data_IF_243280906911
#
_entry.id   IF_243280906911
#
_cell.length_a   1.000
_cell.length_b   1.000
_cell.length_c   1.000
_cell.angle_alpha   90.00
_cell.angle_beta   90.00
_cell.angle_gamma   90.00
#
_symmetry.space_group_name_H-M   'P 1'
#
loop_
_entity.id
_entity.type
_entity.pdbx_description
1 polymer ?
#
# COMPACT_ATOMS: atom_id res chain seq x y z
N UNK A 1 -36.47 26.36 -28.74
CA UNK A 1 -36.40 24.90 -27.74
C UNK A 1 -35.33 24.65 -27.56
N UNK A 2 -34.17 25.64 -26.64
CA UNK A 2 -33.11 25.23 -25.84
C UNK A 2 -32.96 24.51 -24.25
N UNK A 3 -34.00 24.27 -23.90
CA UNK A 3 -34.05 23.89 -22.34
C UNK A 3 -33.80 22.71 -22.44
N UNK A 4 -33.72 21.71 -23.57
CA UNK A 4 -33.68 20.56 -23.40
C UNK A 4 -32.09 20.00 -23.39
N UNK A 5 -31.01 20.64 -24.23
CA UNK A 5 -29.82 20.54 -24.28
C UNK A 5 -28.82 20.72 -23.08
N UNK A 6 -29.10 22.32 -22.87
CA UNK A 6 -28.68 22.66 -21.54
C UNK A 6 -28.77 21.91 -20.08
N UNK A 7 -30.15 21.18 -19.98
CA UNK A 7 -30.09 20.27 -18.75
C UNK A 7 -29.37 19.14 -19.18
N UNK A 8 -29.26 18.61 -19.69
CA UNK A 8 -28.37 17.37 -20.41
C UNK A 8 -27.42 17.40 -20.33
N UNK A 9 -26.78 18.84 -20.62
CA UNK A 9 -25.11 18.51 -20.61
C UNK A 9 -24.63 19.20 -19.34
N UNK A 10 -25.27 20.20 -18.46
CA UNK A 10 -25.31 20.21 -16.54
C UNK A 10 -25.64 18.93 -15.84
N UNK A 11 -26.43 17.36 -16.16
CA UNK A 11 -26.25 16.44 -15.81
C UNK A 11 -25.40 15.78 -15.95
N UNK A 12 -24.93 15.67 -17.26
CA UNK A 12 -23.69 15.22 -17.74
C UNK A 12 -22.03 15.64 -16.74
N UNK A 13 -22.17 16.97 -16.60
CA UNK A 13 -21.05 17.72 -15.74
C UNK A 13 -21.22 16.96 -14.37
N UNK A 14 -22.43 16.99 -13.68
CA UNK A 14 -22.33 16.20 -12.61
C UNK A 14 -22.24 15.38 -12.02
N UNK A 15 -22.78 14.43 -13.22
CA UNK A 15 -22.08 12.78 -13.22
C UNK A 15 -20.70 12.80 -13.46
N UNK A 16 -19.92 13.97 -14.10
CA UNK A 16 -18.33 13.59 -14.28
C UNK A 16 -18.26 13.82 -12.90
N UNK A 17 -18.25 15.21 -12.17
CA UNK A 17 -17.54 15.29 -10.93
C UNK A 17 -17.43 14.24 -10.12
N UNK A 18 -19.30 13.78 -9.80
CA UNK A 18 -18.93 12.62 -9.00
C UNK A 18 -18.27 11.32 -9.39
N UNK A 19 -18.00 11.33 -10.64
CA UNK A 19 -16.57 9.86 -10.62
C UNK A 19 -15.36 10.43 -10.66
N UNK A 20 -15.09 11.50 -11.20
CA UNK A 20 -13.97 12.32 -10.19
C UNK A 20 -13.50 11.64 -8.83
N UNK A 21 -14.62 12.00 -7.64
CA UNK A 21 -14.58 12.44 -6.80
C UNK A 21 -14.62 11.00 -6.55
N UNK A 22 -15.36 9.53 -6.84
CA UNK A 22 -15.20 8.13 -6.44
C UNK A 22 -13.75 7.69 -6.70
N UNK A 23 -13.42 8.22 -8.32
CA UNK A 23 -12.16 7.99 -8.97
C UNK A 23 -10.83 8.24 -7.83
N UNK A 24 -10.94 9.27 -7.21
CA UNK A 24 -10.11 10.25 -5.84
C UNK A 24 -10.07 9.10 -4.57
N UNK A 25 -11.23 8.90 -4.55
CA UNK A 25 -11.59 7.84 -3.38
C UNK A 25 -11.14 6.31 -3.67
N UNK A 26 -10.72 5.91 -4.39
CA UNK A 26 -10.15 4.61 -4.40
C UNK A 26 -11.42 3.80 -4.95
N UNK A 27 -12.81 4.75 -5.26
CA UNK A 27 -14.12 3.57 -5.92
C UNK A 27 -13.90 3.00 -6.93
N UNK A 28 -12.95 2.94 -8.04
CA UNK A 28 -12.86 2.86 -9.11
C UNK A 28 -13.98 1.71 -10.03
N UNK A 29 -14.15 0.89 -9.26
CA UNK A 29 -15.65 0.36 -10.04
C UNK A 29 -16.74 1.17 -10.30
N UNK A 30 -16.49 1.93 -9.09
CA UNK A 30 -18.16 2.82 -9.25
C UNK A 30 -18.04 3.98 -10.59
N UNK A 31 -16.53 4.15 -10.54
CA UNK A 31 -15.97 5.72 -11.12
C UNK A 31 -16.33 5.09 -12.52
N UNK A 32 -15.85 3.88 -12.99
CA UNK A 32 -15.64 3.20 -14.03
C UNK A 32 -17.01 3.51 -15.14
N UNK A 33 -17.98 2.56 -13.85
CA UNK A 33 -19.36 2.38 -14.23
C UNK A 33 -20.22 3.93 -14.78
N UNK A 34 -19.83 5.30 -14.21
CA UNK A 34 -20.41 6.80 -14.06
C UNK A 34 -19.31 7.18 -15.62
N UNK A 35 -18.17 6.72 -16.06
CA UNK A 35 -17.51 7.40 -17.09
C UNK A 35 -18.14 6.14 -18.23
N UNK A 36 -18.68 5.10 -17.92
CA UNK A 36 -18.95 4.17 -19.01
C UNK A 36 -20.70 5.63 -19.42
N UNK A 37 -21.11 5.65 -18.53
CA UNK A 37 -22.48 5.77 -18.79
C UNK A 37 -22.39 7.40 -19.83
N UNK A 38 -20.80 8.21 -19.32
CA UNK A 38 -21.06 9.12 -19.93
C UNK A 38 -20.27 9.47 -21.59
N UNK A 39 -19.62 8.37 -21.47
CA UNK A 39 -18.76 7.95 -22.74
C UNK A 39 -19.30 7.57 -24.30
N UNK A 40 -20.86 7.68 -23.89
CA UNK A 40 -21.70 7.80 -25.49
C UNK A 40 -21.73 9.44 -26.06
N UNK A 41 -20.54 10.02 -25.22
CA UNK A 41 -20.34 11.27 -25.97
C UNK A 41 -18.88 11.88 -26.45
N UNK A 42 -18.18 10.93 -26.61
CA UNK A 42 -16.74 10.82 -27.17
C UNK A 42 -16.05 12.37 -26.57
N UNK A 43 -15.54 11.86 -25.35
CA UNK A 43 -14.80 12.69 -24.71
C UNK A 43 -13.08 12.19 -24.57
N UNK A 44 -12.23 12.50 -25.42
CA UNK A 44 -10.68 11.96 -24.98
C UNK A 44 -10.49 11.42 -23.51
N UNK A 45 -11.08 12.41 -22.62
CA UNK A 45 -10.67 12.78 -21.18
C UNK A 45 -11.46 11.53 -20.50
N UNK A 46 -12.71 11.11 -20.73
CA UNK A 46 -13.39 10.11 -20.38
C UNK A 46 -12.94 8.84 -20.57
N UNK A 47 -12.68 8.43 -21.90
CA UNK A 47 -11.94 7.45 -22.41
C UNK A 47 -10.88 7.25 -21.64
N UNK A 48 -9.50 8.21 -21.81
CA UNK A 48 -8.17 8.01 -20.64
C UNK A 48 -8.77 7.37 -19.14
N UNK A 49 -10.03 8.41 -18.76
CA UNK A 49 -10.38 7.97 -17.17
C UNK A 49 -10.91 6.25 -17.04
N UNK A 50 -12.00 6.12 -18.13
CA UNK A 50 -12.19 4.60 -18.42
C UNK A 50 -10.86 3.69 -18.03
N UNK A 51 -9.75 3.98 -19.05
CA UNK A 51 -8.82 2.85 -18.81
C UNK A 51 -7.87 2.99 -17.32
N UNK A 52 -7.38 4.67 -17.27
CA UNK A 52 -7.11 4.70 -15.60
C UNK A 52 -7.67 3.57 -14.54
N UNK A 53 -9.26 3.70 -14.59
CA UNK A 53 -10.17 3.08 -13.55
C UNK A 53 -9.92 1.71 -13.48
N UNK A 54 -10.09 0.60 -14.93
CA UNK A 54 -9.37 -0.96 -15.34
C UNK A 54 -7.90 -1.15 -14.15
N UNK A 55 -7.31 0.17 -15.01
CA UNK A 55 -5.88 -0.29 -14.33
C UNK A 55 -5.72 0.02 -13.11
N UNK A 56 -6.32 1.21 -12.34
CA UNK A 56 -5.84 0.96 -10.70
C UNK A 56 -6.95 0.05 -10.06
N UNK A 57 -8.02 -0.49 -10.56
CA UNK A 57 -8.37 -1.51 -9.87
C UNK A 57 -7.69 -3.27 -9.98
N UNK A 58 -7.05 -3.00 -11.30
CA UNK A 58 -6.02 -4.35 -11.28
C UNK A 58 -4.89 -4.01 -10.19
N UNK A 59 -4.27 -2.61 -10.56
CA UNK A 59 -3.35 -2.72 -9.19
C UNK A 59 -4.00 -2.84 -7.71
N UNK A 60 -4.66 -2.25 -7.19
CA UNK A 60 -5.02 -2.43 -6.19
C UNK A 60 -5.57 -3.87 -5.64
N UNK A 61 -5.83 -4.35 -6.63
CA UNK A 61 -6.29 -5.97 -6.41
C UNK A 61 -4.73 -6.51 -6.16
N UNK A 62 -3.79 -6.02 -6.79
CA UNK A 62 -2.50 -7.00 -6.72
C UNK A 62 -2.08 -6.18 -5.47
N UNK A 63 -1.94 -4.66 -5.27
CA UNK A 63 -1.27 -4.14 -3.56
C UNK A 63 -2.05 -5.22 -2.88
N UNK A 64 -3.15 -5.24 -2.56
CA UNK A 64 -3.95 -5.70 -1.32
C UNK A 64 -3.62 -7.56 -1.21
N UNK A 65 -3.75 -8.00 -2.38
CA UNK A 65 -3.37 -9.69 -2.02
C UNK A 65 -1.53 -9.78 -1.99
N UNK A 66 -0.44 -8.64 -2.30
CA UNK A 66 0.62 -9.07 -2.65
C UNK A 66 0.87 -8.65 -0.77
N UNK A 67 0.12 -7.83 -0.23
CA UNK A 67 0.38 -7.05 1.11
C UNK A 67 -0.44 -8.15 2.01
N UNK A 68 -1.25 -8.60 1.74
CA UNK A 68 -1.61 -9.72 2.68
C UNK A 68 -0.83 -11.08 2.73
N UNK A 69 -0.37 -11.40 1.87
CA UNK A 69 1.11 -11.99 1.75
C UNK A 69 2.25 -11.83 2.37
N UNK A 70 2.43 -10.33 2.62
CA UNK A 70 3.71 -10.27 3.22
C UNK A 70 4.79 -9.88 2.35
N UNK A 71 4.04 -9.83 1.24
CA UNK A 71 5.36 -9.58 -0.40
C UNK A 71 5.22 -8.27 -0.64
N UNK A 72 5.96 -7.51 0.69
CA UNK A 72 5.87 -6.37 0.74
C UNK A 72 6.69 -5.05 -0.71
N UNK A 73 7.59 -5.61 -1.19
CA UNK A 73 8.26 -4.88 -2.28
C UNK A 73 7.53 -4.91 -3.59
N UNK A 74 6.69 -6.06 -3.72
CA UNK A 74 5.56 -6.20 -4.99
C UNK A 74 4.51 -5.18 -4.50
N UNK A 75 3.82 -5.54 -3.35
CA UNK A 75 2.80 -4.88 -2.65
C UNK A 75 3.12 -3.14 -2.73
N UNK A 76 4.32 -2.83 -2.77
CA UNK A 76 4.60 -1.31 -2.44
C UNK A 76 5.30 -0.56 -4.53
N UNK A 77 5.75 -1.31 -5.53
CA UNK A 77 5.46 -1.59 -6.29
C UNK A 77 4.20 -1.10 -7.22
N UNK A 78 2.92 -2.19 -6.64
CA UNK A 78 1.79 -1.67 -7.50
C UNK A 78 1.04 -0.76 -6.72
N UNK A 79 1.20 0.07 -5.15
CA UNK A 79 0.74 0.78 -4.91
C UNK A 79 1.22 2.17 -5.20
N UNK A 80 2.81 1.88 -5.62
CA UNK A 80 3.31 3.14 -6.08
C UNK A 80 2.55 3.55 -7.39
N UNK A 81 2.58 2.93 -8.64
CA UNK A 81 2.00 2.85 -10.06
C UNK A 81 0.80 3.35 -9.69
N UNK A 82 0.18 3.08 -8.97
CA UNK A 82 -1.94 3.00 -8.20
C UNK A 82 -1.79 4.65 -8.07
N UNK A 83 -0.77 5.20 -7.21
CA UNK A 83 -0.78 6.64 -6.89
C UNK A 83 -0.17 7.39 -7.68
N UNK A 84 1.00 6.72 -8.93
CA UNK A 84 1.03 7.80 -9.52
C UNK A 84 -0.02 8.24 -10.87
N UNK A 85 -0.95 7.05 -10.86
CA UNK A 85 -2.40 7.40 -11.56
C UNK A 85 -3.63 8.01 -10.59
N UNK A 86 -3.85 7.62 -9.45
CA UNK A 86 -4.22 8.24 -8.38
C UNK A 86 -3.81 9.05 -7.49
N UNK A 87 -2.82 10.31 -7.17
CA UNK A 87 -2.25 11.03 -6.12
C UNK A 87 -2.95 10.71 -4.85
N UNK A 88 -4.38 10.57 -4.70
CA UNK A 88 -5.13 10.93 -3.69
C UNK A 88 -5.81 9.51 -3.17
N UNK A 89 -4.79 8.37 -4.01
CA UNK A 89 -5.68 7.23 -3.14
C UNK A 89 -5.69 7.28 -1.58
N UNK A 90 -6.40 6.82 -1.10
CA UNK A 90 -6.74 6.26 0.65
C UNK A 90 -5.77 5.24 0.82
N UNK A 91 -5.16 4.93 0.00
CA UNK A 91 -4.36 3.79 0.65
C UNK A 91 -2.35 4.21 1.07
N UNK A 92 -2.58 5.59 -0.18
CA UNK A 92 -0.84 5.72 -0.28
C UNK A 92 -0.22 6.29 1.39
N UNK A 93 -0.88 6.04 2.06
CA UNK A 93 -0.21 6.13 3.29
C UNK A 93 0.33 4.61 3.64
N UNK A 94 -0.09 3.79 3.29
CA UNK A 94 0.26 2.08 3.59
C UNK A 94 2.09 2.18 2.75
N UNK A 95 1.91 2.92 1.53
CA UNK A 95 3.29 2.87 0.98
C UNK A 95 4.74 3.11 2.18
N UNK A 96 4.30 3.92 3.29
CA UNK A 96 5.16 4.44 4.13
C UNK A 96 5.04 3.26 4.88
N UNK A 97 4.23 3.03 5.26
CA UNK A 97 4.02 1.57 6.49
C UNK A 97 4.57 0.23 6.02
N UNK A 98 4.47 0.24 4.50
CA UNK A 98 5.17 -1.23 4.16
C UNK A 98 6.40 -1.82 4.17
N UNK A 99 7.08 0.02 3.87
CA UNK A 99 8.57 0.15 3.34
C UNK A 99 9.08 -0.17 4.37
N UNK A 100 8.26 0.34 5.91
CA UNK A 100 9.08 0.51 7.31
C UNK A 100 8.81 -0.54 7.98
N UNK A 101 7.81 -1.69 7.76
CA UNK A 101 7.85 -2.96 8.41
C UNK A 101 8.90 -4.22 6.86
N UNK A 102 8.89 -3.78 6.10
CA UNK A 102 10.04 -4.61 5.30
C UNK A 102 11.37 -4.43 5.59
N UNK A 103 11.50 -3.02 5.60
CA UNK A 103 12.84 -2.00 6.36
C UNK A 103 13.24 -3.16 7.63
N UNK A 104 12.14 -3.16 8.49
CA UNK A 104 12.65 -3.87 9.96
C UNK A 104 12.77 -5.46 9.81
N UNK A 105 12.15 -6.11 8.59
CA UNK A 105 12.62 -7.10 8.12
C UNK A 105 13.57 -7.85 7.86
N UNK A 106 13.88 -7.28 7.12
CA UNK A 106 15.74 -6.71 5.94
C UNK A 106 16.79 -6.91 7.18
N UNK A 107 16.37 -5.85 8.18
CA UNK A 107 17.15 -5.77 9.12
C UNK A 107 17.35 -6.71 9.93
N UNK A 108 16.46 -7.40 10.69
CA UNK A 108 15.98 -8.67 11.34
C UNK A 108 17.21 -9.87 10.69
N UNK A 109 16.91 -10.32 9.51
CA UNK A 109 17.41 -11.24 8.64
C UNK A 109 18.86 -10.73 8.47
N UNK A 110 19.03 -9.76 8.47
CA UNK A 110 20.93 -9.33 8.48
C UNK A 110 21.41 -9.92 9.98
N UNK A 111 20.63 -9.82 10.82
CA UNK A 111 21.53 -9.85 12.04
C UNK A 111 21.39 -11.79 11.68
N UNK A 112 21.09 -12.04 11.30
CA UNK A 112 21.10 -13.91 11.74
C UNK A 112 21.33 -13.78 10.39
N UNK A 113 22.20 -13.63 9.49
CA UNK A 113 22.75 -13.81 8.39
C UNK A 113 24.42 -14.56 8.86
N UNK A 114 24.80 -16.00 8.40
CA UNK A 114 26.25 -16.13 8.84
C UNK A 114 27.32 -15.35 7.83
N UNK A 115 26.70 -15.01 6.38
CA UNK A 115 27.75 -14.61 5.36
C UNK A 115 27.61 -13.06 4.93
N UNK A 116 28.95 -12.56 5.49
CA UNK A 116 28.99 -10.81 5.50
C UNK A 116 28.12 -10.30 4.23
N UNK A 117 28.55 -10.55 3.14
CA UNK A 117 28.02 -10.45 1.65
C UNK A 117 26.76 -10.06 1.97
N UNK A 118 26.15 -11.30 2.44
CA UNK A 118 24.52 -11.49 2.37
C UNK A 118 23.77 -10.01 3.27
N UNK A 119 24.56 -10.00 4.29
CA UNK A 119 24.06 -9.28 5.75
C UNK A 119 24.18 -8.05 5.03
N UNK A 120 25.45 -8.01 4.55
CA UNK A 120 25.49 -6.33 3.71
C UNK A 120 24.70 -5.55 2.90
N UNK A 121 24.37 -6.80 1.60
CA UNK A 121 22.82 -6.67 1.03
C UNK A 121 21.43 -6.40 1.74
N UNK A 122 21.39 -7.34 2.35
CA UNK A 122 20.07 -7.24 3.30
C UNK A 122 19.81 -5.38 4.05
N UNK A 123 21.11 -5.30 4.90
CA UNK A 123 21.47 -4.21 5.73
C UNK A 123 21.11 -2.54 4.57
N UNK A 124 22.03 -2.81 3.39
CA UNK A 124 21.61 -1.14 2.41
C UNK A 124 20.31 -1.46 1.82
N UNK A 125 19.54 -2.62 1.63
CA UNK A 125 17.97 -2.82 1.28
C UNK A 125 16.77 -2.09 2.40
N UNK A 126 17.44 -2.05 3.39
CA UNK A 126 16.98 -2.20 4.82
C UNK A 126 17.21 -0.69 4.75
N UNK A 127 18.01 -0.06 4.58
CA UNK A 127 18.31 1.69 4.72
C UNK A 127 17.62 2.36 3.43
N UNK A 128 17.66 1.57 2.56
CA UNK A 128 16.45 2.74 1.44
C UNK A 128 15.09 2.30 1.54
N UNK A 129 14.53 0.96 2.29
CA UNK A 129 13.34 0.99 2.55
C UNK A 129 13.10 2.07 3.93
N UNK A 130 14.21 1.99 4.40
CA UNK A 130 13.64 3.16 5.85
C UNK A 130 13.98 4.52 5.41
N UNK A 131 14.55 4.91 4.53
CA UNK A 131 14.44 6.13 4.08
C UNK A 131 12.93 6.84 3.05
N UNK A 132 12.35 5.59 2.77
CA UNK A 132 11.52 5.81 1.60
C UNK A 132 10.74 5.77 2.69
N UNK A 133 10.44 5.24 3.71
CA UNK A 133 9.17 5.44 4.72
C UNK A 133 9.33 6.56 5.30
N UNK A 134 10.55 7.13 5.60
CA UNK A 134 10.33 8.61 6.09
C UNK A 134 9.86 9.38 5.13
N UNK A 135 10.40 9.46 3.94
CA UNK A 135 9.69 10.35 2.81
C UNK A 135 8.54 9.85 2.54
N UNK A 136 7.62 9.02 2.64
CA UNK A 136 6.16 8.67 2.65
C UNK A 136 5.61 8.86 3.79
N UNK A 137 5.72 9.39 4.69
CA UNK A 137 5.13 10.24 5.92
C UNK A 137 5.21 9.56 7.15
N UNK A 138 6.18 8.59 7.59
CA UNK A 138 6.78 7.90 8.51
C UNK A 138 7.35 8.74 9.96
N UNK A 139 7.26 8.87 11.39
CA UNK A 139 7.98 10.09 11.88
C UNK A 139 8.92 9.70 11.94
N UNK A 140 10.16 10.72 12.11
CA UNK A 140 11.95 10.54 12.05
C UNK A 140 12.25 9.94 13.05
N UNK A 141 11.04 10.50 14.09
CA UNK A 141 11.44 9.83 15.33
C UNK A 141 11.97 8.39 15.96
N UNK A 142 11.42 7.94 14.59
CA UNK A 142 10.85 6.58 14.59
C UNK A 142 11.66 5.60 13.93
N UNK A 143 12.18 6.11 13.01
CA UNK A 143 12.95 5.33 11.55
C UNK A 143 14.53 5.95 11.79
N UNK A 144 15.02 6.89 12.33
CA UNK A 144 16.29 7.52 12.43
C UNK A 144 16.85 6.78 13.27
N UNK A 145 16.58 6.29 14.55
CA UNK A 145 17.40 5.32 15.38
C UNK A 145 17.55 3.53 14.37
N UNK A 146 16.68 3.39 13.68
CA UNK A 146 16.72 2.52 13.28
C UNK A 146 17.82 2.25 12.07
N UNK A 147 17.48 3.40 10.79
CA UNK A 147 18.59 3.77 10.04
C UNK A 147 19.70 3.84 10.23
N UNK A 148 19.87 4.77 11.57
CA UNK A 148 21.25 4.70 12.38
C UNK A 148 22.00 3.84 12.53
N UNK A 149 21.38 2.51 13.33
CA UNK A 149 21.54 0.82 13.63
C UNK A 149 22.49 0.50 12.23
N UNK A 150 21.13 0.21 11.00
CA UNK A 150 21.65 0.47 10.06
C UNK A 150 22.70 0.32 9.14
N UNK A 151 23.17 1.63 9.19
CA UNK A 151 24.66 2.48 8.68
C UNK A 151 25.57 1.95 9.93
N UNK A 152 25.74 1.96 11.25
CA UNK A 152 26.33 1.56 12.04
C UNK A 152 27.05 0.23 11.80
N UNK A 153 26.13 -0.62 11.49
CA UNK A 153 26.12 -2.10 11.42
C UNK A 153 26.83 -2.39 9.74
N UNK A 154 26.31 -1.21 8.71
CA UNK A 154 26.93 -1.89 7.47
C UNK A 154 28.74 -1.08 7.49
N UNK A 155 28.78 -0.49 8.64
CA UNK A 155 30.40 0.35 8.78
C UNK A 155 31.03 -1.15 9.04
N UNK A 156 30.71 -1.58 10.29
CA UNK A 156 31.24 -2.76 10.92
C UNK A 156 31.57 -3.81 10.08
N UNK A 157 30.17 -4.74 9.20
CA UNK A 157 30.27 -5.71 7.93
C UNK A 157 31.51 -4.86 6.96
N UNK A 158 31.67 -3.88 6.81
CA UNK A 158 32.62 -3.13 5.87
C UNK A 158 34.44 -3.85 5.94
N UNK A 159 34.58 -2.99 7.49
CA UNK A 159 35.70 -3.03 8.33
C UNK A 159 36.53 -4.26 8.62
N UNK A 160 36.31 -5.82 7.85
CA UNK A 160 37.03 -6.65 8.29
C UNK A 160 37.57 -7.07 9.92
N UNK A 161 36.33 -6.19 10.53
CA UNK A 161 36.71 -6.50 12.35
C UNK A 161 35.64 -7.98 12.42
N UNK A 162 36.28 -8.59 13.38
CA UNK A 162 35.23 -10.52 13.77
C UNK A 162 33.79 -10.17 13.78
N UNK A 163 32.63 -10.83 12.69
CA UNK A 163 31.89 -10.39 12.24
C UNK A 163 30.35 -11.06 13.68
N UNK A 164 30.24 -10.18 14.91
CA UNK A 164 29.18 -10.22 15.32
C UNK A 164 27.96 -9.00 15.44
N UNK A 165 27.79 -9.27 14.22
CA UNK A 165 26.20 -8.07 14.35
C UNK A 165 24.92 -8.84 15.79
N UNK A 166 25.49 -8.38 16.79
CA UNK A 166 24.31 -7.91 17.72
C UNK A 166 23.19 -6.92 17.46
N UNK A 167 22.37 -7.88 17.85
CA UNK A 167 20.67 -7.09 18.47
C UNK A 167 21.07 -6.10 19.28
N UNK A 168 20.90 -4.68 19.35
CA UNK A 168 21.22 -3.83 20.73
C UNK A 168 19.62 -4.13 21.24
N UNK A 169 19.39 -4.56 22.55
CA UNK A 169 18.27 -4.41 22.81
C UNK A 169 16.80 -3.32 22.83
N UNK A 170 16.29 -3.27 21.73
CA UNK A 170 15.61 -2.29 22.11
C UNK A 170 14.34 -2.35 23.17
N UNK A 171 13.99 -1.50 23.98
CA UNK A 171 13.61 -0.97 24.98
C UNK A 171 12.10 -1.72 24.30
N UNK A 172 11.08 -2.47 24.16
CA UNK A 172 9.74 -2.14 23.08
C UNK A 172 8.88 -2.19 23.93
N UNK A 173 8.35 -1.21 24.81
CA UNK A 173 7.16 -1.35 25.17
C UNK A 173 6.22 -0.36 24.30
N UNK A 174 5.13 -0.66 23.36
CA UNK A 174 4.25 -0.44 23.30
C UNK A 174 3.96 -0.36 21.20
N UNK A 175 4.15 -1.20 20.40
CA UNK A 175 3.92 -1.61 19.42
C UNK A 175 2.44 -2.47 18.82
N UNK A 176 2.67 -3.27 20.16
CA UNK A 176 1.69 -4.72 19.89
C UNK A 176 0.38 -4.52 19.50
N UNK A 177 -0.29 -3.26 19.95
CA UNK A 177 -1.59 -3.12 20.04
C UNK A 177 -2.38 -2.40 18.91
N UNK A 178 -2.13 -2.69 17.53
CA UNK A 178 -2.31 -2.51 16.12
C UNK A 178 -2.36 -3.44 15.28
N UNK A 179 -3.15 -4.56 15.95
CA UNK A 179 -4.02 -5.83 15.17
C UNK A 179 -5.20 -5.12 14.40
N UNK A 180 -5.06 -4.89 13.52
CA UNK A 180 -6.07 -4.63 12.30
C UNK A 180 -7.29 -6.05 13.11
N UNK A 181 -8.48 -5.57 13.60
CA UNK A 181 -9.10 -6.75 13.87
C UNK A 181 -9.94 -7.20 13.16
N UNK A 182 -9.74 -8.79 12.50
CA UNK A 182 -10.28 -9.54 12.16
C UNK A 182 -11.98 -9.49 12.00
N UNK A 183 -12.28 -9.19 10.02
CA UNK A 183 -13.24 -9.00 10.36
C UNK A 183 -14.67 -10.37 10.84
N UNK A 184 -14.97 -9.95 11.97
CA UNK A 184 -16.04 -10.67 12.12
C UNK A 184 -16.81 -11.51 11.78
N UNK A 185 -16.44 -13.12 12.09
CA UNK A 185 -17.51 -14.09 11.21
C UNK A 185 -18.59 -14.01 11.55
N UNK A 186 -19.55 -13.73 10.30
CA UNK A 186 -20.55 -13.77 10.15
C UNK A 186 -20.78 -15.40 10.28
N UNK A 187 -21.37 -16.04 11.73
CA UNK A 187 -21.84 -17.02 11.99
C UNK A 187 -23.11 -16.85 11.19
N UNK A 188 -23.64 -17.52 10.14
CA UNK A 188 -25.28 -18.22 9.96
C UNK A 188 -24.92 -19.52 10.74
N UNK A 189 -25.97 -19.55 11.85
CA UNK A 189 -26.31 -20.59 12.67
C UNK A 189 -27.46 -21.09 11.43
N UNK A 190 -26.74 -22.43 10.33
CA UNK A 190 -27.69 -22.98 9.91
C UNK A 190 -28.50 -24.14 11.11
N UNK A 191 -29.72 -23.72 11.72
CA UNK A 191 -30.43 -24.87 12.48
C UNK A 191 -30.72 -25.95 11.34
N UNK A 192 -29.72 -27.05 12.02
CA UNK A 192 -30.62 -28.32 11.45
C UNK A 192 -31.42 -28.63 12.59
N UNK A 193 -32.43 -28.99 11.49
CA UNK A 193 -33.88 -29.57 11.96
C UNK A 193 -33.56 -31.13 12.79
N UNK A 194 -32.99 -31.64 13.48
CA UNK A 194 -33.47 -32.99 13.93
C UNK A 194 -35.00 -33.74 13.24
N UNK A 195 -34.98 -34.27 12.36
CA UNK A 195 -36.44 -35.27 12.11
C UNK A 195 -36.01 -36.33 13.15
N UNK A 196 -36.77 -36.63 14.37
CA UNK A 196 -37.25 -37.32 15.09
C UNK A 196 -38.07 -37.55 14.59
N UNK A 197 -38.71 -39.18 14.40
CA UNK A 197 -39.08 -40.34 13.75
C UNK A 197 -40.19 -40.10 12.27
#
# INVERSE_FOLDING_TARGET
>A
MSVGLDAQAANSDQKLAKADELFKNGRYWDAFTLYKQISSSDGVYVMKKLEDSKICMVLKHKYEVNRGLKNYPIAIENLEELVEINPFDPNRPDLGIMAYIHAKELQKKAYNQHYRVEAETKLKEASIYYRMAMQEGIAAEEVFPKLKLCEKQLRIVDSNMEFEIKEEPIFTEELQKIEPSLPIERTRKVLILDRED
#
